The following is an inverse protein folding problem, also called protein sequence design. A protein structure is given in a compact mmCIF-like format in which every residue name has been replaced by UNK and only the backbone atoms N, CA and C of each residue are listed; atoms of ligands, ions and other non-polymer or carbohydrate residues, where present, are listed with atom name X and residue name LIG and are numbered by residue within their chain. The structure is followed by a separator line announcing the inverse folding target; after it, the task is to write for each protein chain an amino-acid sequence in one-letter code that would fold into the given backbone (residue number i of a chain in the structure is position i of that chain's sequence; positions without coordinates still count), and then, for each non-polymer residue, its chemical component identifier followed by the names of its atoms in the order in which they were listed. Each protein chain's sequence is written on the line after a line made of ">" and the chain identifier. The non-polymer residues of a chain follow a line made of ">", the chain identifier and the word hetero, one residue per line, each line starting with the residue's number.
data_IF_286797862580
#
_entry.id   IF_286797862580
#
_cell.length_a   1.000
_cell.length_b   1.000
_cell.length_c   1.000
_cell.angle_alpha   90.00
_cell.angle_beta   90.00
_cell.angle_gamma   90.00
#
_symmetry.space_group_name_H-M   'P 1'
#
loop_
_entity.id
_entity.type
_entity.pdbx_description
1 polymer ?
#
# COMPACT_ATOMS: atom_id res chain seq x y z
N UNK A 1 17.77 -19.29 8.15
CA UNK A 1 17.26 -17.83 8.75
C UNK A 1 18.99 -17.14 8.41
N UNK A 2 20.16 -18.07 8.50
CA UNK A 2 21.38 -17.14 8.18
C UNK A 2 21.87 -16.44 6.80
N UNK A 3 20.43 -16.66 5.88
CA UNK A 3 20.58 -16.20 4.89
C UNK A 3 19.60 -15.57 4.75
N UNK A 4 18.81 -15.14 5.82
CA UNK A 4 18.31 -13.40 5.31
C UNK A 4 18.48 -12.41 5.87
N UNK A 5 18.36 -11.47 4.87
CA UNK A 5 19.43 -10.12 4.75
C UNK A 5 19.49 -9.54 6.33
N UNK A 6 19.66 -8.29 5.42
CA UNK A 6 19.54 -7.47 6.85
C UNK A 6 18.09 -6.39 7.45
N UNK A 7 17.49 -6.83 6.46
CA UNK A 7 16.38 -6.37 6.36
C UNK A 7 15.33 -7.08 5.25
N UNK A 8 13.99 -7.22 6.04
CA UNK A 8 12.84 -8.68 4.87
C UNK A 8 11.48 -8.14 5.44
N UNK A 9 10.37 -8.17 4.61
CA UNK A 9 9.12 -8.44 4.86
C UNK A 9 9.08 -9.88 5.38
N UNK A 10 8.01 -10.18 6.21
CA UNK A 10 7.40 -11.21 5.96
C UNK A 10 5.86 -11.31 6.07
N UNK A 11 4.83 -12.31 5.49
CA UNK A 11 3.43 -11.96 5.14
C UNK A 11 3.40 -13.01 4.66
N UNK A 12 1.95 -13.60 5.08
CA UNK A 12 0.79 -14.82 4.92
C UNK A 12 0.80 -14.98 3.40
N UNK A 13 0.50 -15.88 3.04
CA UNK A 13 0.14 -15.82 1.30
C UNK A 13 -1.42 -15.50 1.30
N UNK A 14 -2.43 -16.25 2.12
CA UNK A 14 -3.54 -15.97 2.42
C UNK A 14 -4.29 -15.14 3.84
N UNK A 15 -3.17 -14.10 3.37
CA UNK A 15 -3.41 -12.93 5.02
C UNK A 15 -4.52 -11.82 4.32
N UNK A 16 -4.93 -11.16 5.33
CA UNK A 16 -6.04 -10.31 4.79
C UNK A 16 -5.62 -8.81 6.22
N UNK A 17 -5.46 -7.63 5.54
CA UNK A 17 -5.68 -6.65 6.52
C UNK A 17 -4.76 -6.21 6.87
N UNK A 18 -3.59 -7.12 6.42
CA UNK A 18 -2.05 -6.75 7.12
C UNK A 18 -1.62 -7.52 8.19
N UNK A 19 -2.62 -8.41 8.71
CA UNK A 19 -2.61 -9.55 9.88
C UNK A 19 -1.35 -10.63 9.40
N UNK A 20 -0.59 -10.75 10.14
CA UNK A 20 0.82 -11.77 9.85
C UNK A 20 1.99 -10.78 9.37
N UNK A 21 1.77 -9.58 9.13
CA UNK A 21 3.47 -9.34 8.53
C UNK A 21 3.75 -8.86 9.82
N UNK A 22 5.60 -9.22 9.42
CA UNK A 22 6.41 -9.45 10.16
C UNK A 22 7.55 -8.28 9.31
N UNK A 23 7.65 -7.36 9.85
CA UNK A 23 8.65 -6.49 9.17
C UNK A 23 10.17 -6.52 10.48
N UNK A 24 11.46 -6.79 9.19
CA UNK A 24 12.68 -6.55 10.47
C UNK A 24 13.74 -5.60 9.33
N UNK A 25 13.70 -4.11 10.22
CA UNK A 25 14.23 -3.08 9.28
C UNK A 25 15.75 -3.26 9.74
N UNK A 26 16.42 -3.90 10.33
CA UNK A 26 17.97 -4.01 10.90
C UNK A 26 17.76 -5.10 11.52
N UNK A 27 19.40 -5.87 11.31
CA UNK A 27 19.83 -6.80 12.46
C UNK A 27 21.17 -5.63 12.84
N UNK A 28 21.41 -6.86 14.09
CA UNK A 28 22.82 -6.46 15.01
C UNK A 28 22.97 -7.93 15.12
N UNK A 29 24.37 -8.50 15.13
CA UNK A 29 24.80 -10.14 14.93
C UNK A 29 23.67 -11.00 14.22
N UNK A 30 23.06 -11.76 15.53
CA UNK A 30 22.08 -12.61 14.77
C UNK A 30 20.58 -12.76 14.77
N UNK A 31 20.60 -10.82 15.13
CA UNK A 31 19.16 -10.94 15.97
C UNK A 31 18.44 -9.66 15.13
N UNK A 32 17.20 -9.59 14.41
CA UNK A 32 16.57 -8.65 14.04
C UNK A 32 16.06 -7.31 15.16
N UNK A 33 15.68 -6.12 14.33
CA UNK A 33 14.54 -5.29 14.96
C UNK A 33 13.87 -4.41 13.95
N UNK A 34 12.33 -4.69 14.63
CA UNK A 34 11.52 -3.61 14.42
C UNK A 34 11.45 -2.30 14.01
N UNK A 35 11.14 -1.64 13.72
CA UNK A 35 11.15 0.02 13.36
C UNK A 35 10.23 0.43 15.16
N UNK A 36 10.04 -0.04 15.84
CA UNK A 36 9.91 -0.15 17.21
C UNK A 36 10.93 -0.18 17.93
N UNK A 37 12.07 -0.07 17.63
CA UNK A 37 13.12 -1.26 18.37
C UNK A 37 13.39 -2.40 19.27
N UNK A 38 11.72 -2.97 18.82
CA UNK A 38 11.78 -4.31 19.24
C UNK A 38 12.59 -5.56 18.60
N UNK A 39 13.67 -6.08 19.54
CA UNK A 39 14.33 -7.22 19.50
C UNK A 39 13.46 -8.28 18.42
N UNK A 40 14.05 -9.23 17.67
CA UNK A 40 13.24 -10.13 16.92
C UNK A 40 14.44 -11.43 16.78
N UNK A 41 14.51 -12.23 17.74
CA UNK A 41 15.48 -13.47 17.89
C UNK A 41 15.29 -14.28 16.56
N UNK A 42 16.16 -15.39 16.32
CA UNK A 42 15.56 -16.46 15.27
C UNK A 42 15.00 -17.27 15.58
N UNK A 43 14.61 -17.80 16.66
CA UNK A 43 13.52 -18.19 17.20
C UNK A 43 12.00 -17.47 17.07
N UNK A 44 12.10 -16.46 17.58
CA UNK A 44 10.80 -15.18 17.40
C UNK A 44 10.41 -15.80 15.49
N UNK A 45 11.44 -15.43 15.10
CA UNK A 45 10.82 -15.46 13.47
C UNK A 45 10.65 -16.80 13.30
N UNK A 46 11.14 -18.09 13.34
CA UNK A 46 10.81 -19.31 12.84
C UNK A 46 9.89 -19.45 13.57
N UNK A 47 9.63 -19.30 15.38
CA UNK A 47 7.93 -19.19 15.56
C UNK A 47 6.72 -18.33 15.02
N UNK A 48 7.21 -17.64 14.40
CA UNK A 48 6.07 -16.63 13.46
C UNK A 48 5.91 -17.47 12.43
N UNK A 49 6.69 -17.89 11.29
CA UNK A 49 6.67 -18.39 10.52
C UNK A 49 6.19 -19.65 10.22
N UNK A 50 5.63 -20.74 11.80
CA UNK A 50 4.83 -21.91 11.66
C UNK A 50 3.50 -21.38 11.79
N UNK A 51 3.74 -20.46 12.53
CA UNK A 51 1.96 -19.61 12.96
C UNK A 51 1.56 -19.35 11.71
N UNK A 52 2.17 -18.72 10.78
CA UNK A 52 1.63 -18.26 9.62
C UNK A 52 1.23 -19.68 8.83
N UNK A 53 2.28 -20.57 8.32
CA UNK A 53 2.04 -22.60 7.64
C UNK A 53 0.82 -22.79 8.46
N UNK A 54 0.75 -22.54 10.13
CA UNK A 54 -0.51 -23.42 10.51
C UNK A 54 -1.49 -22.66 10.14
N UNK A 55 -1.78 -21.84 9.21
CA UNK A 55 -3.05 -20.68 9.20
C UNK A 55 -3.48 -20.14 9.79
N UNK A 56 -2.30 -19.56 11.00
CA UNK A 56 -3.33 -18.46 12.23
C UNK A 56 -3.17 -17.46 11.39
N UNK A 57 -3.69 -16.76 10.55
CA UNK A 57 -3.63 -15.65 10.08
C UNK A 57 -4.55 -15.63 8.62
N UNK A 58 -4.81 -17.01 8.27
CA UNK A 58 -5.36 -17.31 6.94
C UNK A 58 -7.38 -17.16 7.37
N UNK A 59 -7.87 -17.03 6.80
CA UNK A 59 -9.91 -16.73 6.99
C UNK A 59 -10.04 -18.22 7.00
N UNK A 60 -9.77 -19.13 6.52
CA UNK A 60 -10.30 -20.04 6.65
C UNK A 60 -9.50 -21.57 7.30
N UNK A 61 -8.39 -20.67 8.12
CA UNK A 61 -7.50 -21.62 8.77
C UNK A 61 -6.90 -22.98 8.08
N UNK A 62 -6.58 -22.87 6.66
CA UNK A 62 -6.30 -23.72 6.18
C UNK A 62 -4.71 -23.40 5.87
N UNK A 63 -3.57 -24.58 5.93
CA UNK A 63 -2.57 -24.68 5.64
C UNK A 63 -2.03 -23.28 4.67
N UNK A 64 -1.49 -22.99 5.01
CA UNK A 64 -0.76 -21.62 4.25
C UNK A 64 1.02 -21.15 4.18
N UNK A 65 1.06 -20.66 3.30
CA UNK A 65 2.40 -20.29 2.92
C UNK A 65 3.02 -18.70 3.32
N UNK A 66 4.42 -19.05 3.64
CA UNK A 66 5.13 -18.20 4.19
C UNK A 66 5.89 -16.68 3.07
N UNK A 67 5.48 -15.78 2.78
CA UNK A 67 6.58 -14.77 1.56
C UNK A 67 7.34 -14.48 2.38
N UNK A 68 8.62 -14.12 2.39
CA UNK A 68 10.07 -13.85 2.25
C UNK A 68 10.18 -12.70 1.68
N UNK A 69 10.12 -11.22 1.23
CA UNK A 69 10.45 -10.45 0.24
C UNK A 69 11.47 -9.53 1.24
N UNK A 70 12.25 -8.54 0.20
CA UNK A 70 12.93 -7.50 0.28
C UNK A 70 12.38 -6.75 1.33
N UNK A 71 12.98 -5.80 2.52
CA UNK A 71 11.89 -4.71 2.77
C UNK A 71 12.08 -3.43 1.98
N UNK A 72 10.57 -2.98 1.53
CA UNK A 72 10.39 -1.98 0.54
C UNK A 72 10.50 -0.61 1.90
N UNK A 73 11.40 0.72 0.54
CA UNK A 73 11.64 1.77 1.24
C UNK A 73 11.32 2.89 0.83
N UNK A 74 10.59 3.78 1.22
CA UNK A 74 9.81 4.81 0.73
C UNK A 74 10.65 5.74 -0.18
N UNK A 75 10.39 6.04 -1.23
CA UNK A 75 11.11 6.91 -1.92
C UNK A 75 11.25 8.59 -1.62
N UNK A 76 12.32 9.12 -1.04
CA UNK A 76 12.47 10.64 -0.31
C UNK A 76 11.79 11.73 -0.51
N UNK A 77 11.16 11.90 -2.01
CA UNK A 77 10.23 12.75 -2.33
C UNK A 77 9.22 12.51 -1.79
N UNK A 78 8.69 11.07 -1.46
CA UNK A 78 7.30 11.08 -0.40
C UNK A 78 7.38 10.86 1.12
N UNK A 79 8.99 10.53 1.55
CA UNK A 79 9.03 10.79 3.30
C UNK A 79 9.05 12.23 3.47
N UNK A 80 8.96 13.29 2.57
CA UNK A 80 8.38 14.86 2.84
C UNK A 80 7.25 14.93 3.17
N UNK A 81 6.24 13.68 2.89
CA UNK A 81 5.09 13.95 3.03
C UNK A 81 4.82 13.48 4.45
N UNK A 82 5.05 12.03 4.77
CA UNK A 82 5.14 11.03 5.64
C UNK A 82 6.68 10.61 6.18
N UNK A 83 6.63 10.78 7.88
CA UNK A 83 8.10 10.55 8.59
C UNK A 83 8.21 9.43 8.64
N UNK A 84 7.16 8.60 8.71
CA UNK A 84 7.49 6.86 8.68
C UNK A 84 6.10 6.16 8.76
N UNK A 85 6.29 4.89 7.87
CA UNK A 85 5.43 3.97 7.25
C UNK A 85 5.54 3.92 5.61
N UNK A 86 4.88 3.20 5.19
CA UNK A 86 4.95 2.85 3.82
C UNK A 86 3.84 3.34 3.48
N UNK A 87 3.74 4.43 2.42
CA UNK A 87 2.04 4.73 1.40
C UNK A 87 2.31 4.32 0.28
N UNK A 88 1.25 3.98 0.07
CA UNK A 88 1.01 3.65 -1.21
C UNK A 88 -0.25 4.19 -2.26
N UNK A 89 -0.15 4.27 -3.20
CA UNK A 89 -1.07 4.65 -4.42
C UNK A 89 -1.93 3.58 -4.82
N UNK A 90 -3.08 3.69 -4.69
CA UNK A 90 -4.26 2.93 -5.20
C UNK A 90 -4.88 3.30 -6.41
N UNK A 91 -4.66 2.55 -7.52
CA UNK A 91 -5.32 2.91 -8.37
C UNK A 91 -6.71 2.30 -8.94
N UNK A 92 -7.72 2.68 -9.44
CA UNK A 92 -8.69 1.68 -9.95
C UNK A 92 -8.37 1.77 -11.44
N UNK A 93 -8.97 0.26 -12.01
CA UNK A 93 -8.74 0.10 -13.42
C UNK A 93 -9.99 -0.08 -13.70
N UNK A 94 -10.39 -0.07 -15.05
CA UNK A 94 -11.45 -0.54 -15.58
C UNK A 94 -10.52 -1.40 -17.20
N UNK A 95 -10.30 -2.52 -17.27
CA UNK A 95 -9.64 -2.74 -18.30
C UNK A 95 -7.97 -2.32 -17.98
N UNK A 96 -7.21 -2.06 -19.29
CA UNK A 96 -6.67 -1.17 -19.37
C UNK A 96 -6.50 0.39 -19.23
N UNK A 97 -7.84 0.70 -18.88
CA UNK A 97 -7.90 2.15 -18.44
C UNK A 97 -8.09 2.26 -17.56
N UNK A 98 -7.05 3.70 -16.48
CA UNK A 98 -6.84 3.81 -15.09
C UNK A 98 -8.32 4.81 -15.26
N UNK A 99 -9.03 4.69 -13.91
CA UNK A 99 -10.19 5.82 -13.67
C UNK A 99 -10.22 6.37 -12.50
N UNK A 100 -9.41 5.92 -12.05
CA UNK A 100 -9.51 6.81 -10.16
C UNK A 100 -8.61 6.31 -9.56
N UNK A 101 -7.67 7.60 -8.76
CA UNK A 101 -6.59 7.33 -8.08
C UNK A 101 -6.72 7.89 -6.79
N UNK A 102 -6.16 7.23 -5.53
CA UNK A 102 -5.96 8.05 -4.65
C UNK A 102 -4.29 7.31 -3.80
N UNK A 103 -3.53 8.11 -2.66
CA UNK A 103 -2.51 8.03 -2.61
C UNK A 103 -3.05 7.72 -0.80
N UNK A 104 -2.93 6.56 -0.29
CA UNK A 104 -3.25 5.98 0.92
C UNK A 104 -1.70 6.43 1.44
N UNK A 105 -2.01 7.65 2.69
CA UNK A 105 -1.06 8.10 3.40
C UNK A 105 -1.01 7.76 4.82
N UNK A 106 -0.04 6.96 5.74
CA UNK A 106 -0.16 6.27 7.02
C UNK A 106 0.20 7.55 7.90
N UNK A 107 -0.78 7.46 8.94
CA UNK A 107 -0.10 8.29 10.36
C UNK A 107 0.39 7.92 11.20
N UNK A 108 0.44 8.37 13.00
CA UNK A 108 1.07 7.64 13.85
C UNK A 108 -0.05 6.75 14.61
N UNK A 109 -1.65 7.00 14.51
CA UNK A 109 -2.89 6.26 14.53
C UNK A 109 -2.94 5.50 14.42
N UNK A 110 -2.42 5.60 12.37
CA UNK A 110 -2.98 4.13 11.75
C UNK A 110 -1.47 2.98 11.83
N UNK A 111 -0.44 3.24 13.08
CA UNK A 111 0.58 2.73 12.96
C UNK A 111 1.66 2.38 11.95
N UNK A 112 1.83 3.24 10.90
CA UNK A 112 2.71 3.12 9.74
C UNK A 112 1.63 2.96 8.97
N UNK A 113 0.51 2.35 8.89
CA UNK A 113 0.03 1.60 7.81
C UNK A 113 -1.13 2.17 7.06
N UNK A 114 -0.91 1.76 5.66
CA UNK A 114 -1.64 2.92 4.60
C UNK A 114 -3.15 2.40 4.52
N UNK A 115 -4.08 2.05 6.02
CA UNK A 115 -4.97 1.65 6.04
C UNK A 115 -6.03 2.76 6.09
N UNK A 116 -7.14 2.89 5.73
CA UNK A 116 -8.25 4.01 6.12
C UNK A 116 -8.82 4.14 7.26
N UNK A 117 -9.38 2.69 7.21
CA UNK A 117 -9.60 2.19 8.37
C UNK A 117 -9.21 2.43 9.67
N UNK A 118 -8.16 2.45 9.99
CA UNK A 118 -7.22 2.52 11.12
C UNK A 118 -7.07 3.70 10.91
N UNK A 119 -7.28 4.52 10.47
CA UNK A 119 -7.38 6.62 10.06
C UNK A 119 -5.85 7.11 9.96
N UNK A 120 -5.46 5.94 8.72
CA UNK A 120 -4.39 6.54 7.76
C UNK A 120 -5.16 7.42 6.55
N UNK A 121 -4.70 8.43 5.90
CA UNK A 121 -5.39 9.85 5.47
C UNK A 121 -5.92 9.21 4.03
N UNK A 122 -6.82 9.09 3.49
CA UNK A 122 -7.03 9.01 1.67
C UNK A 122 -6.87 10.16 0.85
N UNK A 123 -5.44 10.39 0.03
CA UNK A 123 -5.69 11.73 -0.72
C UNK A 123 -5.90 11.42 -1.64
N UNK A 124 -6.69 12.54 -3.01
CA UNK A 124 -7.55 12.06 -4.32
C UNK A 124 -5.71 12.67 -4.99
N UNK A 125 -5.89 11.77 -5.74
CA UNK A 125 -4.62 11.83 -6.91
C UNK A 125 -5.71 12.07 -8.37
N UNK A 126 -5.46 13.91 -8.68
CA UNK A 126 -6.12 13.67 -10.16
C UNK A 126 -5.47 12.49 -11.08
N UNK A 127 -6.52 12.18 -12.00
CA UNK A 127 -5.52 10.90 -12.94
C UNK A 127 -4.52 11.96 -14.13
N UNK A 128 -5.18 12.74 -14.60
CA UNK A 128 -3.80 13.59 -15.61
C UNK A 128 -2.76 13.81 -15.01
N UNK A 129 -2.64 14.34 -13.87
CA UNK A 129 -1.86 15.16 -13.49
C UNK A 129 -0.80 14.72 -12.50
N UNK A 130 -1.28 13.54 -12.22
CA UNK A 130 -0.44 12.96 -10.76
C UNK A 130 -0.70 13.61 -9.48
N UNK A 131 -1.55 14.84 -8.76
CA UNK A 131 -1.50 16.29 -8.18
C UNK A 131 -2.45 15.77 -7.48
N UNK A 132 -2.25 15.69 -5.35
CA UNK A 132 -3.17 15.43 -4.61
C UNK A 132 -3.80 16.36 -4.87
N UNK A 133 -5.23 16.41 -5.09
CA UNK A 133 -6.23 17.76 -5.02
C UNK A 133 -7.05 17.63 -3.66
N UNK A 134 -6.89 16.74 -2.83
CA UNK A 134 -7.74 16.72 -1.66
C UNK A 134 -7.86 15.78 -0.48
N UNK A 135 -7.52 15.58 0.53
CA UNK A 135 -7.46 14.60 1.52
C UNK A 135 -8.29 14.62 2.73
N UNK A 136 -8.47 13.26 3.10
CA UNK A 136 -9.63 13.21 4.19
C UNK A 136 -8.96 12.42 5.01
N UNK A 137 -9.16 12.36 6.28
CA UNK A 137 -8.76 11.32 7.45
C UNK A 137 -10.05 11.05 8.73
N UNK A 138 -10.43 9.88 8.49
CA UNK A 138 -11.81 9.58 9.67
C UNK A 138 -13.21 10.65 8.73
N UNK A 139 -13.34 10.81 7.35
CA UNK A 139 -13.94 11.67 7.47
C UNK A 139 -14.29 13.24 7.26
N UNK A 140 -13.12 13.60 7.85
CA UNK A 140 -12.61 14.71 7.93
C UNK A 140 -11.82 15.62 6.57
N UNK A 141 -12.40 16.49 6.04
CA UNK A 141 -11.17 16.80 4.75
C UNK A 141 -10.16 17.46 5.35
N UNK A 142 -8.87 17.44 5.08
CA UNK A 142 -8.12 17.71 5.66
C UNK A 142 -6.68 18.37 4.67
N UNK A 143 -6.24 19.77 5.20
CA UNK A 143 -4.85 20.12 3.93
C UNK A 143 -3.63 19.67 4.42
N UNK A 144 -3.42 19.44 5.64
CA UNK A 144 -1.83 18.98 6.00
C UNK A 144 -2.26 17.92 6.96
N UNK A 145 -0.89 16.87 6.56
CA UNK A 145 -0.34 15.94 7.30
C UNK A 145 -0.45 16.17 8.65
N UNK A 146 -1.69 15.25 9.81
CA UNK A 146 -1.49 15.54 11.21
C UNK A 146 0.01 15.24 11.88
N UNK A 147 0.41 14.46 11.39
CA UNK A 147 1.81 14.41 12.55
C UNK A 147 3.28 14.98 12.35
N UNK A 148 3.21 15.32 10.84
CA UNK A 148 4.43 15.69 10.48
C UNK A 148 4.10 17.39 10.18
N UNK A 149 2.80 18.03 9.48
CA UNK A 149 2.23 19.29 9.46
C UNK A 149 2.45 19.58 8.08
N UNK A 150 3.22 18.12 7.12
CA UNK A 150 2.80 18.57 5.57
C UNK A 150 1.92 18.90 5.28
N UNK A 151 2.40 20.04 4.36
CA UNK A 151 1.05 20.28 3.18
C UNK A 151 0.82 19.29 2.03
N UNK A 152 -0.43 18.47 1.84
CA UNK A 152 -0.83 17.35 1.19
C UNK A 152 -1.09 17.54 -0.10
N UNK A 153 -1.88 19.19 -0.29
CA UNK A 153 -3.09 19.52 -1.41
C UNK A 153 -1.79 19.80 -2.15
N UNK A 154 -1.42 19.76 -3.45
CA UNK A 154 -0.27 20.39 -4.50
C UNK A 154 0.66 19.30 -4.84
N UNK A 155 0.95 18.47 -3.88
CA UNK A 155 1.81 17.52 -3.63
C UNK A 155 1.79 16.13 -4.82
N UNK A 156 2.94 16.17 -5.76
CA UNK A 156 3.01 15.69 -6.98
C UNK A 156 3.50 14.92 -6.75
N UNK A 157 2.79 13.33 -7.14
CA UNK A 157 3.09 12.18 -7.21
C UNK A 157 4.44 11.73 -7.81
N UNK A 158 5.57 11.50 -7.37
CA UNK A 158 6.87 10.88 -8.55
C UNK A 158 6.78 9.78 -9.20
N UNK A 159 6.85 10.13 -10.19
CA UNK A 159 6.35 9.20 -11.54
C UNK A 159 5.73 8.41 -11.96
N UNK A 160 4.74 9.81 -12.30
CA UNK A 160 2.94 9.56 -12.41
C UNK A 160 2.73 8.63 -13.45
N UNK A 161 3.22 8.71 -14.73
CA UNK A 161 3.39 7.92 -16.18
C UNK A 161 3.66 6.67 -15.53
N UNK A 162 4.40 6.18 -14.99
CA UNK A 162 5.09 4.98 -14.71
C UNK A 162 4.30 3.94 -13.73
N UNK A 163 3.85 4.74 -13.23
CA UNK A 163 2.36 4.68 -11.86
C UNK A 163 1.26 3.88 -12.91
N UNK A 164 0.54 4.82 -13.83
CA UNK A 164 -0.42 4.64 -14.46
C UNK A 164 -0.19 3.18 -15.56
N UNK A 165 1.27 4.04 -16.26
CA UNK A 165 1.33 2.30 -16.89
C UNK A 165 1.08 1.07 -16.26
N UNK A 166 2.24 0.91 -15.06
CA UNK A 166 2.23 -0.20 -14.76
C UNK A 166 0.39 -0.74 -14.16
N UNK A 167 -0.28 0.45 -13.84
CA UNK A 167 -1.49 -0.17 -13.77
C UNK A 167 -2.24 -0.74 -14.40
N UNK A 168 -2.22 0.07 -15.75
CA UNK A 168 -2.66 -0.62 -16.70
C UNK A 168 -2.49 -1.99 -17.54
N UNK A 169 -0.82 -2.08 -17.75
CA UNK A 169 -0.15 -3.40 -17.51
C UNK A 169 -0.47 -4.48 -17.13
N UNK A 170 -0.83 -4.09 -15.78
CA UNK A 170 -1.31 -5.58 -14.12
C UNK A 170 -2.39 -5.51 -14.10
N UNK A 171 -3.49 -4.49 -14.93
CA UNK A 171 -5.15 -5.00 -15.32
C UNK A 171 -5.47 -5.74 -16.72
N UNK A 172 -4.69 -5.73 -17.68
CA UNK A 172 -4.52 -6.05 -19.09
C UNK A 172 -3.81 -7.66 -19.05
N UNK A 173 -2.84 -7.80 -18.07
CA UNK A 173 -2.36 -8.95 -17.30
C UNK A 173 -2.92 -10.21 -16.96
N UNK A 174 -3.76 -9.72 -15.77
CA UNK A 174 -4.94 -10.56 -15.10
C UNK A 174 -6.09 -10.67 -15.52
N UNK A 175 -6.65 -9.93 -16.76
CA UNK A 175 -7.68 -10.06 -17.00
C UNK A 175 -9.36 -9.76 -16.99
N UNK A 176 -8.68 -9.53 -15.28
CA UNK A 176 -9.85 -8.61 -14.73
C UNK A 176 -10.63 -7.22 -15.36
N UNK A 177 -12.20 -7.07 -15.10
CA UNK A 177 -12.33 -6.34 -16.13
C UNK A 177 -12.33 -4.97 -15.33
N UNK A 178 -12.56 -5.30 -13.77
CA UNK A 178 -12.25 -4.25 -12.79
C UNK A 178 -11.42 -4.59 -11.89
N UNK A 179 -10.37 -3.42 -11.32
CA UNK A 179 -9.50 -4.24 -10.23
C UNK A 179 -8.88 -3.09 -9.76
N UNK A 180 -8.32 -2.71 -8.51
CA UNK A 180 -7.79 -1.75 -7.59
C UNK A 180 -5.88 -2.55 -7.54
N UNK A 181 -4.80 -1.12 -8.57
CA UNK A 181 -3.68 -2.42 -8.22
C UNK A 181 -3.37 -1.11 -7.34
N UNK A 182 -2.16 -1.74 -5.95
CA UNK A 182 -1.80 -0.94 -5.19
C UNK A 182 -0.31 -0.77 -4.95
N UNK A 183 0.26 0.74 -5.70
CA UNK A 183 1.57 0.54 -6.57
C UNK A 183 2.88 1.68 -4.56
N UNK A 184 3.18 0.87 -4.70
CA UNK A 184 4.09 1.60 -3.86
C UNK A 184 5.35 2.28 -4.76
N UNK A 185 6.11 3.48 -4.07
CA UNK A 185 7.33 3.95 -4.64
C UNK A 185 8.58 3.84 -3.92
N UNK A 186 9.25 2.99 -4.10
CA UNK A 186 10.59 2.59 -3.75
C UNK A 186 11.97 3.76 -3.86
N UNK A 187 12.35 3.78 -3.02
CA UNK A 187 13.66 4.94 -3.01
C UNK A 187 15.12 3.99 -4.00
N UNK A 188 14.86 3.02 -4.59
CA UNK A 188 16.04 2.21 -5.29
C UNK A 188 15.34 1.46 -6.37
N UNK A 189 14.07 1.02 -6.78
CA UNK A 189 13.71 0.74 -7.27
C UNK A 189 12.15 1.49 -8.36
N UNK A 190 12.15 2.60 -7.68
CA UNK A 190 10.44 3.12 -8.14
C UNK A 190 9.42 2.80 -8.01
N UNK A 191 8.48 2.84 -8.55
CA UNK A 191 7.41 2.98 -8.85
C UNK A 191 7.02 0.96 -8.67
N UNK A 192 6.07 0.03 -7.60
CA UNK A 192 6.49 -1.34 -7.64
C UNK A 192 5.26 -1.55 -7.20
N UNK A 193 4.23 -2.98 -7.99
CA UNK A 193 3.03 -3.49 -7.31
C UNK A 193 3.39 -3.72 -6.41
N UNK A 194 2.66 -3.43 -4.99
CA UNK A 194 2.78 -4.10 -3.90
C UNK A 194 1.16 -4.93 -3.94
N UNK A 195 0.02 -5.03 -4.28
CA UNK A 195 -0.83 -5.41 -4.10
C UNK A 195 -1.23 -5.19 -5.34
N UNK A 196 -2.84 -6.20 -6.00
CA UNK A 196 -3.57 -6.07 -6.80
C UNK A 196 -4.97 -7.10 -6.13
N UNK A 197 -5.86 -6.18 -6.37
CA UNK A 197 -7.53 -6.43 -5.98
C UNK A 197 -8.51 -6.48 -6.60
N UNK A 198 -8.57 -7.95 -6.33
CA UNK A 198 -10.05 -7.85 -7.62
C UNK A 198 -11.56 -7.32 -7.15
N UNK A 199 -11.83 -6.85 -5.64
CA UNK A 199 -12.41 -6.19 -5.20
C UNK A 199 -12.00 -5.14 -4.41
N UNK A 200 -11.66 -3.88 -4.97
CA UNK A 200 -11.21 -3.18 -4.67
C UNK A 200 -12.24 -1.93 -3.57
N UNK A 201 -11.66 -1.57 -2.37
CA UNK A 201 -12.82 -0.48 -1.69
C UNK A 201 -12.87 0.72 -2.11
N UNK A 202 -14.66 0.95 -2.00
CA UNK A 202 -14.88 2.04 -2.98
C UNK A 202 -14.93 3.78 -2.61
N UNK A 203 -14.27 3.71 -1.24
CA UNK A 203 -13.96 4.87 -0.46
C UNK A 203 -13.19 5.66 -1.34
N UNK A 204 -12.32 5.05 -2.59
CA UNK A 204 -11.75 6.13 -3.41
C UNK A 204 -12.39 7.43 -3.65
N UNK A 205 -13.78 6.87 -3.97
CA UNK A 205 -14.88 7.89 -4.65
C UNK A 205 -15.40 8.94 -3.34
N UNK A 206 -15.78 8.21 -2.36
CA UNK A 206 -15.63 9.74 -1.42
C UNK A 206 -14.20 10.24 -1.29
N UNK A 207 -13.57 10.28 -0.92
CA UNK A 207 -11.96 10.69 -1.49
C UNK A 207 -12.41 11.68 -2.22
N UNK A 208 -12.04 11.22 -3.98
CA UNK A 208 -12.15 11.90 -4.56
C UNK A 208 -13.42 12.92 -5.33
N UNK A 209 -14.60 12.43 -4.29
CA UNK A 209 -15.97 13.35 -4.51
C UNK A 209 -16.46 12.88 -5.82
N UNK A 210 -16.11 11.47 -6.58
CA UNK A 210 -16.19 11.55 -8.03
C UNK A 210 -17.16 10.00 -7.73
N UNK A 211 -18.21 10.06 -9.06
CA UNK A 211 -18.94 8.61 -9.20
C UNK A 211 -18.07 7.87 -10.40
N UNK A 212 -17.72 6.51 -9.59
CA UNK A 212 -17.37 5.57 -10.56
C UNK A 212 -17.71 4.81 -11.45
N UNK A 213 -19.06 5.11 -11.43
CA UNK A 213 -20.30 4.81 -12.74
C UNK A 213 -20.07 5.80 -14.01
N UNK A 214 -19.72 7.25 -13.72
CA UNK A 214 -19.72 8.08 -14.82
C UNK A 214 -18.21 7.87 -15.61
N UNK A 215 -17.13 7.83 -14.75
CA UNK A 215 -16.00 7.43 -15.16
C UNK A 215 -15.67 6.21 -16.12
N UNK A 216 -16.16 5.00 -15.68
CA UNK A 216 -16.64 3.45 -16.16
C UNK A 216 -16.81 4.14 -17.90
N UNK A 217 -18.53 4.96 -17.94
CA UNK A 217 -18.95 5.02 -18.77
C UNK A 217 -18.00 6.21 -20.17
N UNK A 218 -17.43 6.82 -19.44
CA UNK A 218 -16.09 7.75 -20.21
C UNK A 218 -15.20 6.69 -20.66
N UNK A 219 -14.83 5.62 -20.03
CA UNK A 219 -14.05 4.59 -20.45
C UNK A 219 -14.25 3.88 -21.51
N UNK A 220 -15.77 3.93 -21.59
CA UNK A 220 -16.63 3.10 -23.07
C UNK A 220 -17.21 1.78 -22.50
N UNK A 221 -17.73 2.04 -21.31
CA UNK A 221 -18.81 0.79 -20.56
C UNK A 221 -20.26 1.12 -21.30
N UNK A 222 -21.07 0.28 -21.97
CA UNK A 222 -22.30 0.40 -22.35
C UNK A 222 -23.26 0.17 -20.80
N UNK A 223 -23.78 1.20 -20.50
CA UNK A 223 -24.56 0.80 -19.28
C UNK A 223 -26.14 -0.27 -19.78
#
# INVERSE_FOLDING_TARGET
>A
MRDLGQSWAIKPARGSQGDGILLALRREGNDWFKGSGTKLTPTDVMNHLRRIVDGAFSGDNAEDAALIEPLIRADKRILELVPEGLPDVRVISLREHPLMAMMRIPTKASDGKANLHQRAIGAAVDIDTGIITRAMCVGEEITHHPDSGALLIGFQVPEWDTVLEMASKCSAAIGLGYLGVDIIIDENDGPMILEVNAHPGIEIQNINQKGLRRQMILAGERC
#
